data_IF_324149707018
#
_entry.id   IF_324149707018
#
_cell.length_a   1.000
_cell.length_b   1.000
_cell.length_c   1.000
_cell.angle_alpha   90.00
_cell.angle_beta   90.00
_cell.angle_gamma   90.00
#
_symmetry.space_group_name_H-M   'P 1'
#
loop_
_entity.id
_entity.type
_entity.pdbx_description
1 polymer ?
#
# COMPACT_ATOMS: atom_id res chain seq x y z
N UNK A 1 7.43 19.30 -14.80
CA UNK A 1 7.10 18.98 -12.95
C UNK A 1 5.90 20.12 -13.03
N UNK A 2 6.04 21.33 -13.11
CA UNK A 2 5.34 22.49 -12.46
C UNK A 2 3.87 22.37 -12.71
N UNK A 3 3.45 21.92 -14.05
CA UNK A 3 2.57 21.87 -14.68
C UNK A 3 1.30 20.85 -13.64
N UNK A 4 1.81 19.83 -13.29
CA UNK A 4 1.26 18.56 -12.48
C UNK A 4 1.68 18.87 -10.87
N UNK A 5 2.40 19.61 -10.76
CA UNK A 5 2.23 20.00 -9.30
C UNK A 5 1.10 21.45 -9.18
N UNK A 6 1.19 22.25 -10.14
CA UNK A 6 -0.12 23.35 -10.11
C UNK A 6 -1.63 22.80 -9.61
N UNK A 7 -1.59 21.34 -10.63
CA UNK A 7 -3.28 20.74 -10.89
C UNK A 7 -3.05 19.60 -9.62
N UNK A 8 -1.93 19.69 -8.98
CA UNK A 8 -2.16 19.13 -7.46
C UNK A 8 -2.50 20.22 -6.61
N UNK A 9 -2.25 21.21 -6.53
CA UNK A 9 -2.60 22.37 -5.48
C UNK A 9 -3.60 22.85 -5.44
N UNK A 10 -4.17 22.47 -7.48
CA UNK A 10 -5.75 22.72 -7.11
C UNK A 10 -7.12 21.33 -6.90
N UNK A 11 -6.20 20.24 -6.53
CA UNK A 11 -7.02 19.28 -6.00
C UNK A 11 -7.47 18.09 -7.49
N UNK A 12 -6.77 18.69 -8.46
CA UNK A 12 -6.82 18.37 -9.99
C UNK A 12 -6.57 16.79 -9.89
N UNK A 13 -6.37 15.60 -9.40
CA UNK A 13 -5.67 14.56 -9.19
C UNK A 13 -5.65 13.50 -10.54
N UNK A 14 -6.92 13.24 -10.88
CA UNK A 14 -6.83 12.87 -12.40
C UNK A 14 -6.09 13.69 -13.07
N UNK A 15 -6.51 14.53 -13.55
CA UNK A 15 -5.38 15.43 -14.49
C UNK A 15 -4.21 15.49 -14.31
N UNK A 16 -3.59 15.54 -13.08
CA UNK A 16 -2.55 15.46 -12.85
C UNK A 16 -1.39 13.85 -13.37
N UNK A 17 -2.37 13.22 -12.93
CA UNK A 17 -1.75 11.32 -13.05
C UNK A 17 -2.31 11.32 -14.46
N UNK A 18 -3.42 11.86 -14.90
CA UNK A 18 -3.02 11.67 -16.99
C UNK A 18 -2.20 12.66 -17.57
N UNK A 19 -1.40 13.69 -16.97
CA UNK A 19 -0.47 14.25 -18.20
C UNK A 19 0.80 13.39 -17.03
N UNK A 20 1.14 13.20 -16.29
CA UNK A 20 2.34 11.95 -15.75
C UNK A 20 2.48 10.81 -16.80
N UNK A 21 0.94 9.98 -16.65
CA UNK A 21 0.85 9.07 -17.45
C UNK A 21 1.21 8.72 -19.01
N UNK A 22 1.08 10.26 -19.48
CA UNK A 22 1.17 10.15 -20.48
C UNK A 22 2.65 11.24 -21.58
N UNK A 23 3.15 11.01 -20.38
CA UNK A 23 4.75 11.89 -20.51
C UNK A 23 5.95 10.69 -20.74
N UNK A 24 6.46 10.99 -21.97
CA UNK A 24 7.60 9.60 -21.64
C UNK A 24 8.82 10.11 -21.17
N UNK A 25 9.07 10.95 -20.19
CA UNK A 25 10.31 10.78 -19.36
C UNK A 25 9.96 10.31 -17.64
N UNK A 26 10.89 10.13 -17.21
CA UNK A 26 10.95 10.38 -15.12
C UNK A 26 10.49 11.70 -14.98
N UNK A 27 9.80 11.27 -13.51
CA UNK A 27 9.92 12.67 -12.61
C UNK A 27 10.58 12.30 -11.42
N UNK A 28 11.10 13.49 -10.86
CA UNK A 28 11.20 13.31 -9.21
C UNK A 28 10.53 12.15 -8.22
N UNK A 29 10.97 10.97 -7.66
CA UNK A 29 10.58 10.44 -6.49
C UNK A 29 9.46 10.83 -5.77
N UNK A 30 9.68 12.14 -5.33
CA UNK A 30 8.86 12.95 -4.20
C UNK A 30 7.53 13.44 -4.83
N UNK A 31 7.17 13.53 -6.38
CA UNK A 31 6.31 13.36 -7.00
C UNK A 31 5.59 12.85 -6.83
N UNK A 32 6.20 10.72 -7.22
CA UNK A 32 4.94 9.52 -6.99
C UNK A 32 4.96 9.26 -5.85
N UNK A 33 5.59 9.96 -4.55
CA UNK A 33 5.24 9.85 -2.92
C UNK A 33 4.07 10.63 -3.03
N UNK A 34 3.85 12.07 -3.65
CA UNK A 34 2.92 12.80 -3.69
C UNK A 34 1.23 12.38 -3.97
N UNK A 35 1.79 11.52 -5.20
CA UNK A 35 0.91 11.37 -5.62
C UNK A 35 0.11 9.61 -5.17
N UNK A 36 0.74 8.99 -4.92
CA UNK A 36 0.56 8.00 -3.77
C UNK A 36 -0.25 8.25 -2.59
N UNK A 37 0.27 9.24 -2.01
CA UNK A 37 -0.54 10.04 -0.95
C UNK A 37 -1.69 10.85 -1.16
N UNK A 38 -1.83 11.21 -2.15
CA UNK A 38 -3.00 11.85 -2.49
C UNK A 38 -4.01 10.62 -3.24
N UNK A 39 -3.44 9.67 -4.02
CA UNK A 39 -4.30 8.07 -4.17
C UNK A 39 -5.17 7.72 -3.03
N UNK A 40 -4.17 7.70 -1.99
CA UNK A 40 -4.63 6.84 -0.76
C UNK A 40 -5.51 7.67 -0.19
N UNK A 41 -5.64 8.87 -0.01
CA UNK A 41 -6.45 9.91 0.46
C UNK A 41 -7.81 10.14 -0.10
N UNK A 42 -7.90 9.91 -1.19
CA UNK A 42 -9.28 10.15 -2.28
C UNK A 42 -9.46 8.74 -2.61
N UNK A 43 -9.33 7.85 -2.38
CA UNK A 43 -9.17 6.18 -3.20
C UNK A 43 -9.66 6.03 -3.93
N UNK A 44 -8.09 6.35 -4.32
CA UNK A 44 -8.10 6.62 -6.28
C UNK A 44 -7.21 5.57 -6.99
N UNK A 45 -7.99 4.60 -7.15
CA UNK A 45 -7.23 3.18 -7.15
C UNK A 45 -7.03 3.09 -9.03
N UNK A 46 -7.67 3.89 -9.60
CA UNK A 46 -7.50 4.00 -11.07
C UNK A 46 -5.81 4.89 -11.46
N UNK A 47 -5.86 5.74 -10.49
CA UNK A 47 -4.85 6.94 -10.48
C UNK A 47 -3.64 6.09 -9.65
N UNK A 48 -3.67 5.07 -8.57
CA UNK A 48 -2.76 4.90 -8.30
C UNK A 48 -1.84 3.75 -9.13
N UNK A 49 -2.70 3.23 -9.56
CA UNK A 49 -1.99 2.14 -10.56
C UNK A 49 -1.59 2.36 -12.28
N UNK A 50 -1.74 3.61 -12.58
CA UNK A 50 -0.96 5.12 -13.34
C UNK A 50 0.25 5.43 -13.29
N UNK A 51 0.71 6.07 -11.43
CA UNK A 51 1.44 6.53 -11.08
C UNK A 51 2.25 5.50 -10.78
N UNK A 52 2.01 3.94 -10.27
CA UNK A 52 3.15 2.82 -10.61
C UNK A 52 3.63 2.16 -11.86
N UNK A 53 2.18 2.07 -12.45
CA UNK A 53 2.91 1.75 -13.94
C UNK A 53 4.37 2.71 -14.78
N UNK A 54 4.03 4.05 -14.79
CA UNK A 54 5.10 5.01 -15.09
C UNK A 54 6.22 4.81 -14.08
N UNK A 55 5.89 4.43 -12.40
CA UNK A 55 7.17 4.23 -12.14
C UNK A 55 8.23 3.58 -12.57
N UNK A 56 7.26 2.13 -12.09
CA UNK A 56 7.77 0.89 -13.06
C UNK A 56 8.63 0.99 -14.14
N UNK A 57 8.25 1.74 -15.35
CA UNK A 57 8.33 1.75 -16.75
C UNK A 57 9.64 2.07 -16.66
N UNK A 58 10.22 3.56 -15.88
CA UNK A 58 11.06 4.14 -15.91
C UNK A 58 12.00 4.21 -15.00
N UNK A 59 12.26 3.23 -14.23
CA UNK A 59 12.71 2.60 -13.24
C UNK A 59 12.50 1.45 -12.59
N UNK A 60 13.50 0.07 -13.42
CA UNK A 60 13.84 -0.97 -13.52
C UNK A 60 13.44 -1.11 -11.79
N UNK A 61 14.34 -0.71 -11.28
CA UNK A 61 14.90 -0.86 -9.32
C UNK A 61 14.07 0.15 -8.97
N UNK A 62 12.60 0.93 -8.37
CA UNK A 62 12.05 1.68 -7.64
C UNK A 62 12.87 1.10 -6.13
N UNK A 63 12.79 2.69 -5.80
CA UNK A 63 12.74 2.69 -4.36
C UNK A 63 12.52 1.83 -3.81
N UNK A 64 12.11 1.04 -3.01
CA UNK A 64 11.83 0.43 -1.93
C UNK A 64 10.82 1.00 -1.17
N UNK A 65 11.12 1.92 -0.46
CA UNK A 65 9.77 3.21 -0.02
C UNK A 65 8.43 3.64 -0.61
N UNK A 66 9.03 3.80 -1.96
CA UNK A 66 8.08 4.11 -3.06
C UNK A 66 7.25 2.84 -3.33
N UNK A 67 7.57 1.66 -3.11
CA UNK A 67 6.59 0.58 -3.47
C UNK A 67 5.79 -0.14 -2.29
N UNK A 68 6.54 0.64 -1.08
CA UNK A 68 5.80 0.31 0.18
C UNK A 68 4.65 1.48 0.30
N UNK A 69 4.79 3.02 -0.16
CA UNK A 69 3.52 3.48 -0.16
C UNK A 69 2.58 2.87 -1.65
N UNK A 70 3.43 1.96 -2.14
CA UNK A 70 2.51 2.23 -2.98
C UNK A 70 1.09 0.75 -2.53
N UNK A 71 1.69 -0.06 -1.81
CA UNK A 71 1.55 -1.11 -1.36
C UNK A 71 0.24 -0.27 -0.06
N UNK A 72 0.57 0.37 0.66
CA UNK A 72 -0.29 1.33 1.97
C UNK A 72 -1.60 1.89 1.25
N UNK A 73 -1.18 2.58 -0.68
CA UNK A 73 -2.20 2.89 -1.07
C UNK A 73 -3.11 2.11 -1.91
N UNK A 74 -2.92 1.04 -2.25
CA UNK A 74 -3.90 -0.07 -2.73
C UNK A 74 -4.64 -0.62 -1.50
N UNK A 75 -3.85 -0.57 0.12
CA UNK A 75 -4.66 -1.40 1.31
C UNK A 75 -5.85 -0.25 1.50
N UNK A 76 -5.40 1.08 1.57
CA UNK A 76 -6.27 2.26 1.56
C UNK A 76 -6.97 2.21 0.38
N UNK A 77 -7.35 1.50 -0.76
CA UNK A 77 -8.23 1.87 -1.98
C UNK A 77 -9.26 0.67 -1.73
N UNK A 78 -8.97 -0.65 -0.42
CA UNK A 78 -9.43 -1.87 -0.66
C UNK A 78 -8.63 -2.73 -1.89
N UNK A 79 -7.52 -1.93 -2.25
CA UNK A 79 -7.25 -3.40 -3.28
C UNK A 79 -6.19 -4.22 -2.84
N UNK A 80 -6.23 -5.38 -1.61
CA UNK A 80 -5.63 -6.22 -1.25
C UNK A 80 -4.46 -7.23 -2.39
N UNK A 81 -5.53 -7.29 -3.01
CA UNK A 81 -4.84 -8.20 -4.67
C UNK A 81 -3.73 -7.64 -5.32
N UNK A 82 -3.79 -6.02 -5.60
CA UNK A 82 -2.77 -5.59 -6.11
C UNK A 82 -1.59 -5.51 -5.00
N UNK A 83 -1.99 -5.29 -3.59
CA UNK A 83 -0.80 -4.62 -2.77
C UNK A 83 -0.18 -6.09 -2.32
N UNK A 84 -0.68 -6.82 -2.74
CA UNK A 84 -0.13 -8.33 -2.13
C UNK A 84 0.41 -9.12 -3.77
N UNK A 85 0.75 -8.58 -4.65
CA UNK A 85 1.10 -8.99 -6.10
C UNK A 85 2.46 -7.97 -6.21
N UNK A 86 1.96 -6.70 -5.77
CA UNK A 86 3.55 -5.86 -5.62
C UNK A 86 4.18 -5.99 -4.49
N UNK A 87 3.70 -6.87 -3.42
CA UNK A 87 4.67 -7.80 -2.01
C UNK A 87 5.36 -8.41 -2.60
N UNK A 88 5.06 -9.41 -3.29
CA UNK A 88 5.54 -10.80 -4.22
C UNK A 88 6.28 -10.01 -4.88
N UNK A 89 6.43 -9.51 -5.95
CA UNK A 89 7.38 -8.90 -7.01
C UNK A 89 8.48 -8.10 -6.54
N UNK A 90 7.94 -7.90 -5.24
CA UNK A 90 9.50 -6.82 -4.66
C UNK A 90 10.83 -7.57 -4.61
N UNK A 91 11.77 -7.20 -5.29
CA UNK A 91 13.24 -8.01 -5.36
C UNK A 91 13.86 -7.95 -4.12
N UNK A 92 13.41 -6.79 -3.18
CA UNK A 92 14.18 -6.63 -2.10
C UNK A 92 12.73 -5.83 -1.24
N UNK A 93 12.96 -6.56 0.28
CA UNK A 93 12.00 -6.00 1.27
C UNK A 93 12.29 -5.95 2.56
N UNK A 94 11.96 -4.60 2.99
CA UNK A 94 12.65 -4.44 4.17
C UNK A 94 10.96 -4.14 5.51
N UNK A 95 11.73 -3.99 6.96
CA UNK A 95 10.64 -4.04 7.40
C UNK A 95 9.23 -3.57 7.29
N UNK A 96 9.64 -2.29 6.80
CA UNK A 96 8.98 -0.96 5.82
C UNK A 96 8.03 -1.80 4.96
N UNK A 97 8.23 -2.72 4.19
CA UNK A 97 7.85 -3.60 3.13
C UNK A 97 6.48 -4.65 3.82
N UNK A 98 6.95 -5.33 4.82
CA UNK A 98 5.94 -6.64 5.51
C UNK A 98 5.00 -5.45 6.47
N UNK A 99 5.21 -4.45 7.12
CA UNK A 99 4.02 -3.35 7.52
C UNK A 99 3.02 -3.43 6.68
N UNK A 100 3.75 -2.44 5.68
CA UNK A 100 2.63 -2.12 4.52
C UNK A 100 1.33 -3.22 4.19
N UNK A 101 1.92 -4.16 3.77
CA UNK A 101 1.18 -5.48 3.36
C UNK A 101 0.37 -5.92 4.83
N UNK A 102 0.94 -5.99 5.95
CA UNK A 102 0.51 -6.76 7.24
C UNK A 102 -0.71 -5.47 7.50
N UNK A 103 -0.78 -4.20 7.45
CA UNK A 103 -1.59 -3.30 7.81
C UNK A 103 -2.60 -3.21 6.91
N UNK A 104 -2.29 -3.05 5.73
CA UNK A 104 -3.49 -3.31 4.60
C UNK A 104 -4.57 -4.51 4.87
N UNK A 105 -3.38 -5.81 4.97
CA UNK A 105 -4.84 -6.82 5.38
C UNK A 105 -5.34 -6.97 6.62
N UNK A 106 -5.10 -6.05 7.99
CA UNK A 106 -5.51 -5.99 8.99
C UNK A 106 -7.04 -5.17 8.76
N UNK A 107 -6.82 -3.64 8.05
CA UNK A 107 -6.90 -2.84 8.15
C UNK A 107 -8.11 -3.14 7.13
N UNK A 108 -8.19 -3.56 6.02
CA UNK A 108 -9.12 -4.65 5.36
C UNK A 108 -10.18 -5.99 5.52
N UNK A 109 -9.69 -5.87 6.91
CA UNK A 109 -10.82 -7.09 7.71
C UNK A 109 -10.31 -8.26 7.58
N UNK A 110 -9.20 -8.71 6.91
CA UNK A 110 -8.70 -10.31 6.46
C UNK A 110 -7.64 -10.08 7.64
N UNK A 111 -8.40 -10.51 9.12
CA UNK A 111 -6.91 -11.02 10.34
C UNK A 111 -6.91 -11.32 10.22
N UNK A 112 -7.14 -12.96 9.52
CA UNK A 112 -6.31 -14.21 9.65
C UNK A 112 -5.04 -14.23 8.60
N UNK A 113 -5.47 -13.43 7.28
CA UNK A 113 -4.41 -13.09 6.12
C UNK A 113 -3.12 -12.44 6.95
N UNK A 114 -3.53 -11.37 7.60
CA UNK A 114 -2.90 -10.45 8.43
C UNK A 114 -1.42 -10.97 9.51
N UNK A 115 -2.05 -12.01 9.98
CA UNK A 115 -1.49 -13.21 10.65
C UNK A 115 -0.15 -13.81 10.28
N UNK A 116 -1.14 -14.47 9.45
CA UNK A 116 -0.27 -15.42 8.14
C UNK A 116 0.91 -14.70 7.68
N UNK A 117 0.89 -13.20 7.49
CA UNK A 117 1.89 -12.98 7.20
C UNK A 117 3.00 -12.71 8.01
N UNK A 118 2.40 -11.78 9.15
CA UNK A 118 3.26 -11.69 10.34
C UNK A 118 3.86 -12.68 10.82
N UNK A 119 4.11 -14.37 10.68
CA UNK A 119 3.92 -15.34 11.15
C UNK A 119 5.08 -15.95 9.83
N UNK A 120 4.68 -15.31 8.99
CA UNK A 120 6.08 -15.59 7.45
C UNK A 120 7.21 -14.33 7.97
N UNK A 121 6.67 -13.17 7.97
CA UNK A 121 8.15 -12.13 8.45
C UNK A 121 8.68 -13.00 9.84
N UNK A 122 8.17 -13.20 10.76
CA UNK A 122 9.30 -14.02 11.81
C UNK A 122 10.02 -14.74 11.82
N UNK A 123 9.52 -16.08 10.47
CA UNK A 123 10.25 -17.13 9.93
C UNK A 123 11.15 -16.70 9.41
N UNK A 124 11.09 -15.15 8.42
CA UNK A 124 11.98 -14.58 7.94
C UNK A 124 13.03 -14.15 8.37
N UNK A 125 12.73 -14.37 10.11
CA UNK A 125 13.95 -13.50 10.42
C UNK A 125 13.48 -11.42 10.75
N UNK A 126 12.69 -11.25 9.99
CA UNK A 126 12.70 -9.69 9.77
C UNK A 126 11.59 -9.17 11.52
N UNK A 127 12.43 -8.52 12.36
CA UNK A 127 11.87 -7.62 13.54
C UNK A 127 11.02 -7.29 13.01
N UNK A 128 9.27 -7.30 13.53
CA UNK A 128 8.58 -6.51 13.76
C UNK A 128 8.55 -5.37 14.55
N UNK A 129 7.56 -3.97 14.23
CA UNK A 129 8.28 -2.78 15.47
C UNK A 129 6.32 -2.75 15.55
N UNK A 130 6.39 -1.80 16.48
CA UNK A 130 5.37 -1.16 17.10
C UNK A 130 4.15 -1.21 16.17
N UNK A 131 4.29 -0.53 15.00
CA UNK A 131 3.29 -0.63 14.06
C UNK A 131 2.38 -2.04 13.38
N UNK A 132 3.26 -2.85 13.40
CA UNK A 132 3.50 -4.26 13.34
C UNK A 132 2.51 -4.90 14.45
N UNK A 133 2.75 -4.52 15.57
CA UNK A 133 1.88 -5.24 16.35
C UNK A 133 0.78 -4.77 16.60
N UNK A 134 0.29 -3.43 16.70
CA UNK A 134 -0.52 -2.81 17.03
C UNK A 134 -1.61 -3.33 15.53
N UNK A 135 -1.40 -3.84 14.52
CA UNK A 135 -2.22 -4.58 13.35
C UNK A 135 -2.15 -5.47 13.71
N UNK A 136 -1.44 -6.67 14.21
CA UNK A 136 -1.73 -7.79 14.44
C UNK A 136 -2.30 -8.16 15.91
N UNK A 137 -2.54 -6.83 17.29
CA UNK A 137 -3.07 -7.46 17.72
C UNK A 137 -4.58 -6.87 17.46
N UNK A 138 -4.80 -5.99 16.59
CA UNK A 138 -6.21 -5.62 16.32
C UNK A 138 -7.12 -6.53 15.88
N UNK A 139 -5.93 -7.31 14.65
CA UNK A 139 -6.36 -8.44 14.11
C UNK A 139 -6.79 -10.35 14.57
N UNK A 140 -5.84 -9.86 15.79
CA UNK A 140 -6.44 -10.85 17.27
C UNK A 140 -7.49 -10.77 17.89
N UNK A 141 -8.15 -9.57 18.16
CA UNK A 141 -9.54 -8.53 18.19
C UNK A 141 -10.62 -9.63 17.50
N UNK A 142 -10.19 -9.30 16.34
CA UNK A 142 -11.18 -9.46 15.59
C UNK A 142 -11.63 -10.61 15.36
N UNK A 143 -10.57 -11.43 15.32
CA UNK A 143 -10.86 -12.99 15.03
C UNK A 143 -11.87 -13.36 16.78
N UNK A 144 -11.22 -13.08 17.64
CA UNK A 144 -12.32 -13.23 19.01
C UNK A 144 -13.56 -13.12 18.77
N UNK A 145 -13.92 -11.87 18.81
CA UNK A 145 -14.92 -11.17 18.65
C UNK A 145 -15.91 -12.00 17.60
N UNK A 146 -15.46 -12.35 16.52
CA UNK A 146 -15.75 -12.99 15.55
C UNK A 146 -16.44 -14.29 16.28
N UNK A 147 -15.18 -15.28 16.45
CA UNK A 147 -15.48 -16.42 17.70
C UNK A 147 -16.59 -16.11 18.01
N UNK A 148 -16.49 -15.33 19.48
CA UNK A 148 -17.72 -15.21 20.10
C UNK A 148 -18.53 -15.00 19.93
N UNK A 149 -18.89 -14.27 18.76
CA UNK A 149 -20.42 -13.47 18.14
C UNK A 149 -20.76 -14.92 17.57
N UNK A 150 -20.45 -15.46 17.11
CA UNK A 150 -20.72 -17.13 16.73
C UNK A 150 -21.13 -18.04 17.54
N UNK A 151 -20.96 -17.84 18.60
CA UNK A 151 -21.36 -18.89 19.65
C UNK A 151 -23.10 -18.40 20.45
N UNK A 152 -22.38 -16.98 20.34
CA UNK A 152 -24.20 -16.05 21.07
C UNK A 152 -24.71 -15.94 20.02
N UNK A 153 -24.70 -16.10 18.55
CA UNK A 153 -25.94 -15.64 17.47
C UNK A 153 -26.67 -17.38 16.71
N UNK A 154 -25.80 -18.56 17.15
CA UNK A 154 -25.93 -19.96 16.62
C UNK A 154 -26.55 -19.67 15.11
#
# INVERSE_FOLDING_TARGET
>A
TDIILADLNSGRLRKAVSILFASPVPFPFSLYARLFQLCASNRAIIEARKVESHLVTFSPTPPIFLLNRAIETYGKCGCLEDARELFEEMPHRDGGSWNAVITAYAQGGYAEKALSLFLRMNRLGVFANEITFASVLGSCAAILELFLSRQIHG
#
